data_IF_412408118981
#
_entry.id   IF_412408118981
#
_cell.length_a   1.000
_cell.length_b   1.000
_cell.length_c   1.000
_cell.angle_alpha   90.00
_cell.angle_beta   90.00
_cell.angle_gamma   90.00
#
_symmetry.space_group_name_H-M   'P 1'
#
loop_
_entity.id
_entity.type
_entity.pdbx_description
1 polymer ?
#
# COMPACT_ATOMS: atom_id res chain seq x y z
N UNK A 1 31.91 -5.21 -13.19
CA UNK A 1 31.33 -4.58 -12.36
C UNK A 1 29.56 -5.21 -12.71
N UNK A 2 29.30 -5.90 -12.05
CA UNK A 2 27.59 -6.28 -12.25
C UNK A 2 27.13 -7.78 -11.13
N UNK A 3 27.70 -6.73 -10.01
CA UNK A 3 26.76 -7.43 -9.03
C UNK A 3 26.49 -6.74 -7.51
N UNK A 4 25.46 -6.21 -8.29
CA UNK A 4 23.77 -5.32 -7.71
C UNK A 4 22.74 -5.97 -8.08
N UNK A 5 22.20 -6.83 -8.69
CA UNK A 5 20.68 -6.92 -8.78
C UNK A 5 20.08 -7.92 -8.98
N UNK A 6 20.74 -8.82 -7.98
CA UNK A 6 20.53 -10.38 -7.63
C UNK A 6 20.06 -10.16 -6.42
N UNK A 7 19.19 -9.13 -6.02
CA UNK A 7 18.37 -9.36 -4.66
C UNK A 7 17.13 -8.85 -5.18
N UNK A 8 15.79 -9.21 -4.34
CA UNK A 8 14.84 -9.28 -4.95
C UNK A 8 14.22 -9.93 -6.15
N UNK A 9 13.69 -11.31 -5.25
CA UNK A 9 12.45 -12.27 -6.33
C UNK A 9 11.69 -12.26 -7.28
N UNK A 10 12.19 -10.95 -7.85
CA UNK A 10 11.22 -10.26 -8.80
C UNK A 10 12.30 -10.55 -10.82
N UNK A 11 13.15 -10.84 -10.79
CA UNK A 11 14.03 -11.22 -11.57
C UNK A 11 14.57 -12.44 -11.63
N UNK A 12 14.17 -13.37 -12.98
CA UNK A 12 14.87 -14.82 -13.12
C UNK A 12 15.45 -14.32 -13.94
N UNK A 13 16.86 -14.11 -14.20
CA UNK A 13 18.21 -14.18 -15.10
C UNK A 13 18.47 -15.21 -15.58
N UNK A 14 17.80 -15.32 -16.40
CA UNK A 14 17.61 -16.45 -17.34
C UNK A 14 18.83 -16.05 -18.49
N UNK A 15 20.11 -16.22 -18.22
CA UNK A 15 21.05 -16.71 -19.36
C UNK A 15 20.73 -16.23 -21.05
N UNK A 16 20.96 -15.13 -21.53
CA UNK A 16 20.53 -14.66 -22.82
C UNK A 16 19.15 -15.01 -23.55
N UNK A 17 18.31 -14.70 -22.89
CA UNK A 17 16.67 -14.02 -23.45
C UNK A 17 16.30 -12.77 -22.52
N UNK A 18 15.68 -11.96 -23.52
CA UNK A 18 15.94 -10.85 -22.82
C UNK A 18 14.94 -10.93 -21.21
N UNK A 19 14.69 -9.41 -20.47
CA UNK A 19 13.93 -9.63 -19.49
C UNK A 19 12.51 -9.97 -19.78
N UNK A 20 11.84 -11.31 -19.03
CA UNK A 20 10.55 -11.46 -19.05
C UNK A 20 9.90 -10.74 -17.97
N UNK A 21 9.04 -10.17 -17.87
CA UNK A 21 7.89 -9.61 -17.12
C UNK A 21 7.49 -10.82 -16.10
N UNK A 22 7.58 -10.93 -14.96
CA UNK A 22 7.28 -11.66 -13.78
C UNK A 22 6.14 -12.58 -14.29
N UNK A 23 5.44 -13.48 -13.91
CA UNK A 23 4.60 -13.99 -14.31
C UNK A 23 3.70 -13.42 -12.93
N UNK A 24 2.78 -13.46 -12.97
CA UNK A 24 1.04 -12.90 -11.91
C UNK A 24 1.16 -14.10 -11.28
N UNK A 25 0.64 -13.43 -9.77
CA UNK A 25 0.68 -14.40 -8.71
C UNK A 25 -0.30 -15.26 -9.05
N UNK A 26 -0.03 -16.61 -8.68
CA UNK A 26 -1.23 -17.38 -8.00
C UNK A 26 -2.15 -17.16 -7.43
N UNK A 27 -3.45 -17.42 -7.32
CA UNK A 27 -4.37 -16.80 -5.87
C UNK A 27 -4.36 -16.71 -4.66
N UNK A 28 -3.27 -18.19 -4.41
CA UNK A 28 -3.01 -18.63 -2.70
C UNK A 28 -1.66 -17.84 -2.61
N UNK A 29 -0.86 -17.14 -3.77
CA UNK A 29 0.02 -16.48 -3.54
C UNK A 29 0.06 -14.88 -3.37
N UNK A 30 -1.54 -14.82 -3.83
CA UNK A 30 -1.77 -13.14 -3.59
C UNK A 30 -2.70 -12.79 -2.37
N UNK A 31 -3.09 -14.24 -2.52
CA UNK A 31 -3.91 -14.29 -0.62
C UNK A 31 -2.56 -13.97 0.52
N UNK A 32 -1.54 -14.69 0.35
CA UNK A 32 -0.50 -14.44 0.96
C UNK A 32 0.57 -13.00 1.11
N UNK A 33 0.31 -12.72 -0.10
CA UNK A 33 0.69 -11.18 0.19
C UNK A 33 -0.53 -10.17 0.76
N UNK A 34 -1.50 -10.12 0.16
CA UNK A 34 -2.04 -9.51 1.17
C UNK A 34 -2.16 -9.58 2.95
N UNK A 35 -1.95 -11.08 3.18
CA UNK A 35 -2.00 -11.03 4.84
C UNK A 35 -0.93 -10.53 5.22
N UNK A 36 0.63 -10.45 4.21
CA UNK A 36 2.01 -10.07 4.72
C UNK A 36 1.63 -8.41 4.76
N UNK A 37 1.33 -7.63 3.97
CA UNK A 37 0.95 -6.65 3.49
C UNK A 37 0.17 -6.22 4.59
N UNK A 38 -1.19 -7.06 4.90
CA UNK A 38 -1.86 -6.43 6.62
C UNK A 38 -0.60 -6.37 8.01
N UNK A 39 0.05 -7.44 7.79
CA UNK A 39 0.97 -7.72 9.16
C UNK A 39 1.55 -6.17 9.10
N UNK A 40 2.29 -6.04 8.16
CA UNK A 40 3.32 -4.98 7.61
C UNK A 40 2.79 -3.59 8.18
N UNK A 41 1.37 -3.43 7.39
CA UNK A 41 0.66 -1.85 7.75
C UNK A 41 0.36 -1.90 9.28
N UNK A 42 -0.54 -3.06 10.08
CA UNK A 42 -0.71 -3.17 11.53
C UNK A 42 0.76 -3.05 12.51
N UNK A 43 1.69 -3.55 11.90
CA UNK A 43 2.94 -3.42 12.86
C UNK A 43 2.85 -1.52 12.57
N UNK A 44 3.12 -0.63 11.47
CA UNK A 44 2.93 0.68 10.83
C UNK A 44 2.44 1.34 11.92
N UNK A 45 1.05 1.51 11.98
CA UNK A 45 0.25 1.91 12.85
C UNK A 45 0.01 1.62 14.63
N UNK A 46 0.78 0.72 15.11
CA UNK A 46 1.50 0.52 16.02
C UNK A 46 1.99 1.84 16.60
N UNK A 47 3.00 1.94 15.75
CA UNK A 47 4.39 2.41 15.98
C UNK A 47 3.90 4.37 15.59
N UNK A 48 3.12 4.09 15.26
CA UNK A 48 2.46 5.81 15.25
C UNK A 48 1.18 6.08 16.05
N UNK A 49 0.85 5.10 17.27
CA UNK A 49 0.08 5.64 18.14
C UNK A 49 0.70 6.03 19.09
N UNK A 50 0.27 7.46 19.38
CA UNK A 50 0.61 8.72 20.25
C UNK A 50 1.63 9.33 19.60
N UNK A 51 2.29 8.76 18.60
CA UNK A 51 3.82 9.68 17.51
C UNK A 51 3.04 10.37 15.92
N UNK A 52 1.78 9.90 15.64
CA UNK A 52 1.72 10.90 14.63
C UNK A 52 1.22 12.31 14.73
N UNK A 53 1.87 13.33 13.99
CA UNK A 53 1.59 14.25 13.92
C UNK A 53 0.20 15.19 12.99
N UNK A 54 -0.24 16.05 13.66
CA UNK A 54 -1.15 16.86 12.54
C UNK A 54 -0.89 16.94 11.27
N UNK A 55 0.33 17.47 10.76
CA UNK A 55 1.14 18.11 9.72
C UNK A 55 0.93 16.02 9.47
N UNK A 56 1.47 15.32 9.42
CA UNK A 56 1.36 13.87 8.60
C UNK A 56 -0.03 13.58 8.68
N UNK A 57 -0.77 13.76 9.48
CA UNK A 57 -2.51 13.24 8.76
C UNK A 57 -3.30 14.42 7.94
N UNK A 58 -2.69 15.67 7.81
CA UNK A 58 -3.50 16.31 6.98
C UNK A 58 -2.61 16.10 5.74
N UNK A 59 -1.19 15.70 5.47
CA UNK A 59 -0.56 14.91 4.45
C UNK A 59 -1.24 13.64 3.74
N UNK A 60 -2.07 12.87 4.94
CA UNK A 60 -2.16 12.04 4.26
C UNK A 60 -3.94 12.14 3.81
N UNK A 61 -4.69 13.07 4.58
CA UNK A 61 -5.70 13.51 3.81
C UNK A 61 -5.76 14.14 2.27
N UNK A 62 -4.44 14.45 2.47
CA UNK A 62 -4.39 15.54 0.77
C UNK A 62 -4.06 14.35 0.07
N UNK A 63 -3.48 13.10 0.13
CA UNK A 63 -3.07 12.07 -0.76
C UNK A 63 -4.53 11.40 -1.01
N UNK A 64 -5.28 10.99 0.14
CA UNK A 64 -6.61 10.60 0.16
C UNK A 64 -7.76 11.82 -0.73
N UNK A 65 -7.51 12.97 -0.62
CA UNK A 65 -8.38 14.01 -1.90
C UNK A 65 -7.65 13.88 -3.79
N UNK A 66 -6.38 13.87 -3.75
CA UNK A 66 -5.79 13.07 -4.69
C UNK A 66 -6.46 12.05 -5.22
N UNK A 67 -6.60 11.02 -4.23
CA UNK A 67 -7.27 9.70 -5.00
C UNK A 67 -8.45 9.79 -5.33
N UNK A 68 -9.65 10.66 -4.92
CA UNK A 68 -10.57 10.91 -5.28
C UNK A 68 -10.51 11.62 -6.64
N UNK A 69 -9.77 12.86 -6.99
CA UNK A 69 -9.47 13.55 -7.98
C UNK A 69 -9.46 12.13 -9.30
N UNK A 70 -8.57 11.32 -8.84
CA UNK A 70 -8.37 10.16 -10.07
C UNK A 70 -9.17 9.74 -10.34
N UNK A 71 -10.01 9.28 -8.97
CA UNK A 71 -11.42 8.47 -9.18
C UNK A 71 -11.97 9.22 -10.34
N UNK A 72 -12.72 10.35 -9.73
CA UNK A 72 -13.79 11.02 -10.51
C UNK A 72 -13.07 11.42 -11.93
N UNK A 73 -11.76 11.26 -12.72
CA UNK A 73 -11.50 11.06 -14.09
C UNK A 73 -11.37 10.07 -14.59
N UNK A 74 -11.39 8.80 -13.80
CA UNK A 74 -11.62 7.63 -14.45
C UNK A 74 -9.75 7.47 -14.89
N UNK A 75 -8.83 7.98 -14.08
CA UNK A 75 -7.69 7.83 -14.39
C UNK A 75 -7.04 6.78 -13.30
N UNK A 76 -7.80 5.47 -13.72
CA UNK A 76 -7.30 4.03 -11.98
C UNK A 76 -5.86 4.03 -12.52
N UNK A 77 -5.35 4.23 -13.37
CA UNK A 77 -3.80 3.87 -13.09
C UNK A 77 -2.83 4.54 -11.93
N UNK A 78 -3.32 6.30 -12.22
CA UNK A 78 -2.85 7.11 -11.21
C UNK A 78 -3.45 7.04 -9.90
N UNK A 79 -5.06 6.48 -9.45
CA UNK A 79 -5.61 5.95 -8.37
C UNK A 79 -5.03 4.81 -7.81
N UNK A 80 -4.26 4.03 -9.10
CA UNK A 80 -3.38 2.80 -8.10
C UNK A 80 -2.18 3.38 -7.28
N UNK A 81 -1.30 4.66 -8.16
CA UNK A 81 -0.22 4.82 -7.70
C UNK A 81 -0.55 5.95 -6.65
N UNK A 82 -1.38 6.38 -6.67
CA UNK A 82 -2.01 7.35 -5.28
C UNK A 82 -2.13 6.45 -3.96
N UNK A 83 -2.98 5.15 -4.42
CA UNK A 83 -2.95 4.18 -3.01
C UNK A 83 -2.05 3.93 -2.94
N UNK A 84 -0.94 3.43 -3.15
CA UNK A 84 0.54 3.14 -2.63
C UNK A 84 1.42 3.88 -2.68
N UNK A 85 1.34 5.09 -2.64
CA UNK A 85 1.34 6.04 -1.85
C UNK A 85 0.91 6.53 -0.68
N UNK A 86 -0.34 6.82 -0.09
CA UNK A 86 -1.20 6.54 1.05
C UNK A 86 -0.55 5.55 1.90
N UNK A 87 -0.79 4.21 1.64
CA UNK A 87 0.19 3.34 2.56
C UNK A 87 1.68 3.24 2.64
N UNK A 88 2.28 3.61 1.74
CA UNK A 88 4.07 4.06 1.41
C UNK A 88 4.25 4.97 2.67
N UNK A 89 3.36 6.19 2.39
CA UNK A 89 3.73 7.16 3.57
C UNK A 89 3.62 7.04 5.29
N UNK A 90 2.51 6.23 5.87
CA UNK A 90 2.31 5.72 7.10
C UNK A 90 3.65 4.58 7.41
N UNK A 91 3.90 3.66 6.12
CA UNK A 91 4.89 2.44 6.46
C UNK A 91 5.44 3.28 6.28
N UNK A 92 6.82 4.04 5.76
CA UNK A 92 7.52 5.07 5.76
C UNK A 92 7.64 5.43 7.36
N UNK A 93 7.13 6.67 7.52
CA UNK A 93 6.51 7.71 9.34
C UNK A 93 6.78 6.75 10.41
N UNK A 94 6.53 5.21 10.18
CA UNK A 94 6.69 4.15 11.16
C UNK A 94 7.87 3.67 11.53
N UNK A 95 8.69 3.42 10.23
CA UNK A 95 9.83 2.51 10.41
C UNK A 95 10.89 2.84 9.25
N UNK A 96 10.68 4.08 8.59
CA UNK A 96 11.80 4.72 7.71
C UNK A 96 11.74 3.74 6.27
N UNK A 97 13.07 3.66 5.62
CA UNK A 97 13.48 2.65 4.68
C UNK A 97 13.38 1.56 4.60
N UNK A 98 13.76 1.08 6.09
CA UNK A 98 13.85 -0.91 6.84
C UNK A 98 11.99 -1.61 6.20
N UNK A 99 11.00 -0.78 7.12
CA UNK A 99 10.06 -1.19 6.92
C UNK A 99 9.65 -0.89 5.46
N UNK A 100 9.69 0.17 4.54
CA UNK A 100 9.40 0.55 3.52
C UNK A 100 9.83 -0.89 2.71
N UNK A 101 11.50 -1.04 3.17
CA UNK A 101 12.24 -2.01 1.81
C UNK A 101 11.26 -3.55 2.08
N UNK A 102 10.78 -3.47 3.34
CA UNK A 102 9.48 -4.92 3.58
C UNK A 102 8.47 -4.74 3.00
N UNK A 103 7.63 -4.28 2.76
CA UNK A 103 6.71 -3.52 2.15
C UNK A 103 6.75 -3.41 1.23
N UNK A 104 7.51 -2.59 0.24
CA UNK A 104 7.41 -2.51 -1.21
C UNK A 104 7.69 -3.70 -2.09
N UNK A 105 7.75 -4.65 -1.92
CA UNK A 105 8.46 -5.97 -3.10
C UNK A 105 6.80 -6.57 -2.87
N UNK A 106 6.29 -6.94 -1.39
CA UNK A 106 4.97 -7.44 -1.76
C UNK A 106 3.92 -6.38 -2.40
N UNK A 107 3.97 -5.13 -2.28
CA UNK A 107 2.72 -4.22 -3.06
C UNK A 107 2.90 -4.45 -4.42
N UNK A 108 4.16 -4.55 -5.08
CA UNK A 108 4.43 -4.74 -6.61
C UNK A 108 4.18 -5.73 -7.15
N UNK A 109 4.13 -6.68 -6.34
CA UNK A 109 3.83 -7.92 -7.15
C UNK A 109 2.15 -8.40 -6.79
N UNK A 110 1.33 -7.82 -6.04
CA UNK A 110 -0.19 -7.84 -5.63
C UNK A 110 -0.84 -7.20 -7.06
N UNK A 111 -1.56 -7.65 -7.66
CA UNK A 111 -2.88 -7.51 -8.34
C UNK A 111 -3.74 -6.38 -7.71
N UNK A 112 -3.17 -5.20 -8.14
CA UNK A 112 -4.67 -3.93 -7.17
C UNK A 112 -5.59 -3.38 -8.64
N UNK A 113 -6.90 -4.33 -8.32
CA UNK A 113 -7.69 -3.71 -9.44
C UNK A 113 -8.73 -3.60 -9.42
N UNK A 114 -8.42 -1.97 -9.60
CA UNK A 114 -9.47 -0.32 -9.27
C UNK A 114 -10.63 -0.42 -10.55
N UNK A 115 -10.28 -0.74 -11.57
CA UNK A 115 -11.17 -0.71 -13.17
C UNK A 115 -12.21 -1.72 -12.54
N UNK A 116 -12.63 -2.14 -12.03
CA UNK A 116 -13.67 -2.88 -12.02
C UNK A 116 -14.91 -2.27 -10.33
N UNK A 117 -14.04 -1.30 -9.43
CA UNK A 117 -15.14 -0.99 -8.38
C UNK A 117 -15.74 -0.01 -9.33
N UNK A 118 -16.79 -0.01 -8.60
CA UNK A 118 -18.07 1.29 -9.45
C UNK A 118 -18.77 1.91 -8.66
N UNK A 119 -17.86 2.03 -7.16
CA UNK A 119 -18.06 3.10 -6.53
C UNK A 119 -16.81 3.47 -5.59
N UNK A 120 -16.35 4.97 -5.89
CA UNK A 120 -15.44 5.71 -5.69
C UNK A 120 -15.90 5.77 -3.78
N UNK A 121 -17.08 5.55 -3.38
CA UNK A 121 -17.06 6.70 -2.30
C UNK A 121 -16.86 5.09 -1.52
N UNK A 122 -17.04 4.04 -1.59
CA UNK A 122 -16.57 2.88 -0.67
C UNK A 122 -14.96 3.20 -0.48
N UNK A 123 -14.60 2.85 -1.70
CA UNK A 123 -12.37 3.03 -1.58
C UNK A 123 -12.07 4.09 -1.25
N UNK A 124 -12.68 5.36 -1.78
CA UNK A 124 -12.13 7.13 -0.40
C UNK A 124 -12.35 6.70 0.72
N UNK A 125 -13.81 6.18 0.93
CA UNK A 125 -13.88 5.91 2.54
C UNK A 125 -13.53 5.22 3.14
N UNK A 126 -13.02 4.13 2.65
CA UNK A 126 -12.30 2.89 3.16
C UNK A 126 -10.44 3.38 4.09
N UNK A 127 -10.18 4.75 2.76
CA UNK A 127 -8.60 5.01 3.29
C UNK A 127 -8.87 6.49 4.72
N UNK A 128 -9.97 7.31 4.39
CA UNK A 128 -10.62 8.00 5.95
C UNK A 128 -10.34 7.39 6.83
N UNK A 129 -11.23 6.43 6.82
CA UNK A 129 -11.50 5.88 8.51
C UNK A 129 -10.17 5.18 8.58
N UNK A 130 -9.20 5.12 7.66
CA UNK A 130 -7.96 5.09 8.72
C UNK A 130 -7.09 6.31 9.36
N UNK A 131 -7.23 7.29 8.59
CA UNK A 131 -6.73 8.38 8.83
C UNK A 131 -7.40 9.33 10.31
N UNK A 132 -8.79 8.85 10.20
CA UNK A 132 -9.69 8.74 11.51
C UNK A 132 -9.62 8.74 12.65
N UNK A 133 -9.20 7.10 12.22
CA UNK A 133 -8.83 6.14 13.36
C UNK A 133 -7.69 6.42 14.48
N UNK A 134 -6.34 6.86 13.54
CA UNK A 134 -5.10 7.62 13.75
C UNK A 134 -5.05 8.54 14.63
N UNK A 135 -6.11 9.57 14.41
CA UNK A 135 -6.22 11.24 14.71
C UNK A 135 -7.12 10.86 16.19
N UNK A 136 -7.70 10.17 16.48
CA UNK A 136 -8.70 9.67 17.16
C UNK A 136 -7.75 8.66 18.51
N UNK A 137 -6.29 8.30 17.70
CA UNK A 137 -5.50 7.55 18.77
C UNK A 137 -6.47 6.08 19.04
N UNK A 138 -7.33 5.72 18.28
CA UNK A 138 -7.89 4.59 18.77
C UNK A 138 -7.64 3.07 17.55
N UNK A 139 -6.16 2.71 18.19
CA UNK A 139 -5.38 1.52 17.57
C UNK A 139 -6.37 0.41 16.46
N UNK A 140 -7.34 0.11 17.80
CA UNK A 140 -8.08 -0.86 17.58
C UNK A 140 -9.19 -0.68 16.01
N UNK A 141 -9.59 0.49 15.77
CA UNK A 141 -10.30 0.88 14.92
C UNK A 141 -9.33 1.29 13.66
N UNK A 142 -8.22 1.54 14.06
CA UNK A 142 -7.22 1.80 12.73
C UNK A 142 -6.41 0.49 12.31
N UNK A 143 -6.77 -0.57 12.73
CA UNK A 143 -6.14 -2.24 12.34
C UNK A 143 -7.23 -2.34 11.62
N UNK A 144 -8.97 -2.64 12.29
CA UNK A 144 -9.71 -3.06 11.51
C UNK A 144 -10.33 -2.40 9.95
N UNK A 145 -9.88 -1.01 9.80
CA UNK A 145 -9.83 -0.04 8.73
C UNK A 145 -8.64 -0.86 7.75
N UNK A 146 -7.45 -0.87 8.32
CA UNK A 146 -6.24 -1.07 7.13
C UNK A 146 -6.81 -3.02 7.04
N UNK A 147 -7.62 -3.22 8.22
CA UNK A 147 -7.98 -5.02 7.16
C UNK A 147 -9.29 -5.08 6.25
N UNK A 148 -9.97 -4.18 6.66
CA UNK A 148 -11.06 -3.83 5.53
C UNK A 148 -10.48 -3.29 4.25
N UNK A 149 -9.96 -2.18 3.90
CA UNK A 149 -9.16 -1.45 3.44
C UNK A 149 -8.06 -2.40 2.00
N UNK A 150 -7.50 -3.24 2.86
CA UNK A 150 -6.53 -4.32 1.58
C UNK A 150 -7.45 -5.75 1.49
N UNK A 151 -7.76 -6.29 0.44
CA UNK A 151 -8.65 -6.88 0.00
C UNK A 151 -8.06 -8.07 -0.96
#
# INVERSE_FOLDING_TARGET
>A
MLIKLTKEGLLVSKDNVGSSVSSPLTSELQKLSIDIRRKIEEHAVKQLENNISEADLARMDAIIDKMQEHFDKEEFTELTKTDIEFHKYFVGLAGGEDLTNLWYPVVLRMRMNYQRIRNSQTLVDEHRHIVDALRKNDLKLAISSIRKNIK
#
